data_IF_675335588960
#
_entry.id   IF_675335588960
#
_cell.length_a   1.000
_cell.length_b   1.000
_cell.length_c   1.000
_cell.angle_alpha   90.00
_cell.angle_beta   90.00
_cell.angle_gamma   90.00
#
_symmetry.space_group_name_H-M   'P 1'
#
loop_
_entity.id
_entity.type
_entity.pdbx_description
1 polymer ?
#
# COMPACT_ATOMS: atom_id res chain seq x y z
N UNK A 1 21.91 -59.17 3.68
CA UNK A 1 21.08 -59.00 2.64
C UNK A 1 19.96 -58.81 3.38
N UNK A 2 19.48 -57.63 3.26
CA UNK A 2 18.30 -57.37 3.94
C UNK A 2 17.97 -55.59 3.11
N UNK A 3 16.82 -56.18 2.27
CA UNK A 3 16.57 -54.79 1.14
C UNK A 3 15.82 -53.66 2.30
N UNK A 4 16.09 -52.81 2.31
CA UNK A 4 15.27 -51.94 3.28
C UNK A 4 14.36 -51.26 1.99
N UNK A 5 13.37 -51.13 1.81
CA UNK A 5 12.22 -50.41 0.88
C UNK A 5 11.54 -49.32 1.34
N UNK A 6 12.13 -47.89 1.15
CA UNK A 6 11.58 -46.28 1.69
C UNK A 6 10.69 -46.10 1.07
N UNK A 7 9.27 -46.56 1.83
CA UNK A 7 7.84 -46.07 1.13
C UNK A 7 7.76 -44.87 1.26
N UNK A 8 7.57 -44.51 0.06
CA UNK A 8 6.56 -43.15 -0.57
C UNK A 8 5.66 -42.64 0.65
N UNK A 9 5.55 -41.76 1.61
CA UNK A 9 4.23 -41.55 2.21
C UNK A 9 3.66 -40.00 1.41
N UNK A 10 2.45 -40.23 0.39
CA UNK A 10 1.53 -39.07 0.28
C UNK A 10 0.63 -39.61 0.87
N UNK A 11 0.27 -38.35 1.31
CA UNK A 11 -1.14 -38.97 2.07
C UNK A 11 -2.31 -38.60 1.16
N UNK A 12 -2.53 -39.67 1.33
CA UNK A 12 -4.15 -39.92 1.01
C UNK A 12 -5.34 -39.05 1.28
N UNK A 13 -5.50 -38.34 -0.47
CA UNK A 13 -7.10 -37.80 0.01
C UNK A 13 -8.81 -38.39 -0.51
N UNK A 14 -9.10 -38.49 0.80
CA UNK A 14 -10.50 -39.60 0.67
C UNK A 14 -11.57 -38.89 -0.05
N UNK A 15 -12.17 -39.92 -1.21
CA UNK A 15 -13.45 -39.13 -1.81
C UNK A 15 -14.52 -38.88 -0.83
N UNK A 16 -15.38 -37.82 -1.14
CA UNK A 16 -16.37 -37.61 -1.53
C UNK A 16 -17.26 -38.63 -0.84
N UNK A 17 -17.93 -38.32 0.08
CA UNK A 17 -19.05 -38.76 1.07
C UNK A 17 -20.28 -37.81 0.36
N UNK A 18 -21.25 -38.99 -0.48
CA UNK A 18 -22.42 -38.58 -1.47
C UNK A 18 -23.48 -38.43 -0.14
N UNK A 19 -24.35 -37.58 -0.41
CA UNK A 19 -25.49 -37.04 0.27
C UNK A 19 -26.60 -37.71 -0.19
N UNK A 20 -27.66 -38.06 1.07
CA UNK A 20 -28.64 -39.17 0.91
C UNK A 20 -29.92 -38.30 0.96
N UNK A 21 -30.22 -37.84 -0.14
CA UNK A 21 -31.48 -37.10 0.30
C UNK A 21 -32.78 -37.49 0.75
N UNK A 22 -32.88 -37.31 2.06
CA UNK A 22 -34.54 -38.31 3.21
C UNK A 22 -35.00 -36.42 2.56
N UNK A 23 -36.30 -36.46 2.01
CA UNK A 23 -37.57 -36.25 1.98
C UNK A 23 -38.72 -36.23 3.16
N UNK A 24 -38.36 -35.21 3.41
CA UNK A 24 -39.88 -35.55 4.65
C UNK A 24 -40.44 -34.41 4.69
N UNK A 25 -41.75 -34.60 4.16
CA UNK A 25 -43.00 -33.71 4.07
C UNK A 25 -43.78 -33.46 5.46
N UNK A 26 -43.94 -32.91 6.10
CA UNK A 26 -45.09 -31.94 7.03
C UNK A 26 -45.00 -30.34 7.05
N UNK A 27 -45.56 -30.18 7.36
CA UNK A 27 -46.51 -28.73 7.46
C UNK A 27 -46.10 -28.02 8.77
N UNK A 28 -45.41 -26.41 8.23
CA UNK A 28 -45.49 -25.84 9.58
C UNK A 28 -43.78 -25.00 9.73
N UNK A 29 -44.18 -23.62 9.23
CA UNK A 29 -42.63 -22.58 9.73
C UNK A 29 -41.41 -22.30 8.58
N UNK A 30 -41.40 -21.41 7.54
CA UNK A 30 -40.68 -21.10 7.40
C UNK A 30 -39.64 -20.41 8.26
N UNK A 31 -38.38 -20.73 8.72
CA UNK A 31 -37.17 -20.80 8.68
C UNK A 31 -36.37 -21.20 7.74
N UNK A 32 -35.98 -20.34 6.53
CA UNK A 32 -34.79 -20.21 6.04
C UNK A 32 -33.84 -20.07 6.87
N UNK A 33 -33.07 -20.55 7.23
CA UNK A 33 -31.52 -20.55 7.43
C UNK A 33 -31.17 -20.00 6.80
N UNK A 34 -30.79 -18.74 6.44
CA UNK A 34 -29.86 -18.17 5.55
C UNK A 34 -28.22 -18.87 6.07
N UNK A 35 -28.31 -19.72 5.53
CA UNK A 35 -26.60 -20.15 5.72
C UNK A 35 -26.02 -19.50 4.82
N UNK A 36 -25.25 -18.53 5.47
CA UNK A 36 -24.72 -17.01 4.89
C UNK A 36 -22.88 -17.70 4.64
N UNK A 37 -23.63 -18.15 3.22
CA UNK A 37 -22.40 -18.72 2.13
C UNK A 37 -21.15 -17.54 2.37
N UNK A 38 -19.86 -18.64 2.53
CA UNK A 38 -19.01 -17.36 3.08
C UNK A 38 -18.45 -16.74 1.92
N UNK A 39 -17.88 -14.95 2.02
CA UNK A 39 -18.14 -14.67 1.34
C UNK A 39 -17.03 -14.88 0.35
N UNK A 40 -16.82 -14.65 -0.58
CA UNK A 40 -15.94 -15.58 -2.22
C UNK A 40 -14.57 -15.13 -1.40
N UNK A 41 -13.65 -15.88 -1.06
CA UNK A 41 -12.18 -15.69 -0.79
C UNK A 41 -11.76 -14.89 -2.33
N UNK A 42 -11.71 -13.73 -1.80
CA UNK A 42 -11.27 -12.57 -2.64
C UNK A 42 -9.73 -13.25 -3.59
N UNK A 43 -9.22 -14.21 -4.23
CA UNK A 43 -8.32 -14.39 -4.32
C UNK A 43 -7.19 -13.33 -5.13
N UNK A 44 -6.07 -13.16 -4.40
CA UNK A 44 -5.69 -11.58 -4.03
C UNK A 44 -4.67 -11.59 -5.92
N UNK A 45 -5.27 -11.53 -6.83
CA UNK A 45 -4.45 -11.56 -7.97
C UNK A 45 -2.89 -10.68 -7.80
N UNK A 46 -2.00 -11.17 -7.79
CA UNK A 46 -0.53 -10.60 -7.82
C UNK A 46 -0.23 -10.74 -9.30
N UNK A 47 0.30 -9.22 -9.92
CA UNK A 47 0.85 -9.45 -11.27
C UNK A 47 2.34 -8.39 -11.22
N UNK A 48 3.26 -9.44 -11.37
CA UNK A 48 4.44 -8.46 -11.81
C UNK A 48 4.39 -7.28 -12.28
N UNK A 49 5.34 -6.48 -12.26
CA UNK A 49 5.23 -5.44 -12.91
C UNK A 49 5.81 -5.36 -14.39
N UNK A 50 6.82 -6.29 -14.40
CA UNK A 50 7.52 -6.63 -16.10
C UNK A 50 6.19 -7.39 -16.87
N UNK A 51 5.38 -7.28 -16.51
CA UNK A 51 4.33 -8.42 -16.96
C UNK A 51 3.01 -7.26 -17.12
N UNK A 52 3.38 -5.62 -16.60
CA UNK A 52 2.04 -4.79 -16.72
C UNK A 52 2.24 -4.25 -18.04
N UNK A 53 1.37 -4.21 -19.06
CA UNK A 53 1.39 -3.28 -19.82
C UNK A 53 0.31 -1.78 -19.57
N UNK A 54 0.58 -0.76 -20.67
CA UNK A 54 -0.08 0.57 -20.25
C UNK A 54 -1.06 1.07 -21.57
N UNK A 55 -2.15 1.43 -21.28
CA UNK A 55 -2.72 1.85 -22.68
C UNK A 55 -3.85 2.86 -22.50
N UNK A 56 -3.73 4.12 -22.74
CA UNK A 56 -5.03 5.29 -22.60
C UNK A 56 -4.87 5.36 -20.59
N UNK A 57 -3.88 5.39 -20.39
CA UNK A 57 -3.66 5.91 -18.79
C UNK A 57 -3.97 4.33 -17.37
N UNK A 58 -4.00 3.44 -18.48
CA UNK A 58 -4.75 2.31 -17.54
C UNK A 58 -3.68 1.09 -17.39
N UNK A 59 -3.65 0.22 -16.75
CA UNK A 59 -2.64 -1.00 -16.87
C UNK A 59 -3.69 -2.37 -17.12
N UNK A 60 -2.70 -3.40 -17.89
CA UNK A 60 -3.07 -3.97 -18.75
C UNK A 60 -2.40 -5.61 -18.23
N UNK A 61 -2.59 -6.83 -17.80
CA UNK A 61 -1.46 -7.84 -17.76
C UNK A 61 -1.04 -7.65 -19.00
N UNK A 62 0.14 -8.53 -19.05
CA UNK A 62 0.70 -8.40 -20.71
C UNK A 62 -0.47 -9.66 -21.21
N UNK A 63 -0.57 -8.88 -22.88
CA UNK A 63 -1.73 -9.60 -23.70
C UNK A 63 -3.13 -9.39 -22.74
N UNK A 64 -3.71 -9.27 -22.02
CA UNK A 64 -5.30 -9.24 -21.67
C UNK A 64 -5.79 -7.86 -22.28
N UNK A 65 -7.00 -7.67 -22.91
CA UNK A 65 -8.07 -7.09 -23.16
C UNK A 65 -8.79 -6.29 -21.90
N UNK A 66 -8.85 -6.68 -20.74
CA UNK A 66 -9.56 -6.15 -19.77
C UNK A 66 -8.70 -5.08 -18.60
N UNK A 67 -9.12 -4.30 -18.57
CA UNK A 67 -8.09 -3.57 -17.13
C UNK A 67 -7.82 -4.61 -16.05
N UNK A 68 -6.59 -4.25 -15.43
CA UNK A 68 -6.27 -5.29 -14.44
C UNK A 68 -6.50 -4.77 -12.88
N UNK A 69 -7.40 -5.72 -12.24
CA UNK A 69 -7.45 -5.50 -11.02
C UNK A 69 -6.72 -6.55 -10.06
N UNK A 70 -6.44 -6.11 -8.83
CA UNK A 70 -5.25 -6.93 -7.70
C UNK A 70 -4.14 -5.47 -7.37
N UNK A 71 -2.84 -6.42 -7.19
CA UNK A 71 -1.68 -6.26 -6.69
C UNK A 71 -0.74 -5.99 -7.98
N UNK A 72 -0.14 -5.07 -8.24
CA UNK A 72 1.48 -4.72 -8.86
C UNK A 72 2.58 -4.91 -7.81
N UNK A 73 3.21 -6.17 -8.32
CA UNK A 73 4.75 -6.00 -7.57
C UNK A 73 5.71 -6.01 -8.08
N UNK A 74 6.58 -5.48 -7.32
CA UNK A 74 7.87 -5.59 -8.16
C UNK A 74 9.21 -6.39 -6.89
N UNK A 75 9.97 -6.53 -7.76
CA UNK A 75 11.40 -7.60 -6.40
C UNK A 75 12.14 -6.85 -6.74
N UNK A 76 13.09 -6.84 -5.78
CA UNK A 76 14.39 -6.75 -6.03
C UNK A 76 15.23 -7.91 -6.57
N UNK A 77 16.65 -7.67 -7.15
CA UNK A 77 17.37 -9.30 -7.64
C UNK A 77 17.80 -9.81 -6.44
N UNK A 78 17.64 -9.91 -5.45
CA UNK A 78 18.01 -10.98 -4.47
C UNK A 78 16.51 -11.42 -4.20
N UNK A 79 15.66 -11.60 -4.67
CA UNK A 79 14.66 -11.90 -4.14
C UNK A 79 13.56 -11.24 -3.24
N UNK A 80 14.21 -10.40 -2.46
CA UNK A 80 12.77 -9.01 -1.83
C UNK A 80 11.59 -8.51 -2.40
N UNK A 81 10.63 -8.27 -1.94
CA UNK A 81 9.62 -7.47 -2.80
C UNK A 81 10.59 -5.73 -2.24
N UNK A 82 10.37 -5.13 -3.51
CA UNK A 82 10.55 -3.76 -4.13
C UNK A 82 9.07 -2.88 -3.65
N UNK A 83 8.37 -3.62 -4.16
CA UNK A 83 7.35 -2.58 -4.15
C UNK A 83 5.77 -3.53 -4.43
N UNK A 84 4.86 -3.40 -3.92
CA UNK A 84 3.33 -3.62 -3.83
C UNK A 84 2.45 -2.51 -3.75
N UNK A 85 1.90 -2.18 -5.25
CA UNK A 85 0.55 -1.65 -4.81
C UNK A 85 -0.48 -1.88 -5.49
N UNK A 86 -1.74 -1.31 -4.73
CA UNK A 86 -2.98 -2.07 -5.26
C UNK A 86 -3.89 -1.21 -6.71
N UNK A 87 -4.47 -1.69 -8.00
CA UNK A 87 -4.97 -1.40 -8.74
C UNK A 87 -6.22 -2.16 -8.91
N UNK A 88 -7.17 -1.17 -9.29
CA UNK A 88 -8.62 -1.60 -9.83
C UNK A 88 -8.80 -1.08 -10.94
N UNK A 89 -9.74 -1.98 -12.34
CA UNK A 89 -9.98 -1.51 -13.61
C UNK A 89 -8.61 -0.76 -13.56
N UNK A 90 -7.44 -0.97 -14.02
CA UNK A 90 -6.21 -0.68 -14.34
C UNK A 90 -5.87 0.84 -14.15
N UNK A 91 -6.14 1.25 -12.88
CA UNK A 91 -5.96 2.56 -12.26
C UNK A 91 -5.61 1.98 -10.94
N UNK A 92 -4.35 3.21 -10.53
CA UNK A 92 -3.93 3.02 -9.16
C UNK A 92 -4.94 2.79 -7.83
N UNK A 93 -5.23 2.31 -6.92
CA UNK A 93 -6.17 2.41 -6.14
C UNK A 93 -6.38 1.75 -4.49
N UNK A 94 -6.04 2.43 -3.67
CA UNK A 94 -6.11 1.96 -2.59
C UNK A 94 -4.30 2.54 -2.41
N UNK A 95 -4.03 1.38 -1.76
CA UNK A 95 -2.36 1.44 -0.98
C UNK A 95 -1.33 1.23 -1.89
N UNK A 96 -0.05 1.52 -1.88
CA UNK A 96 1.53 1.38 -2.36
C UNK A 96 2.13 1.27 -1.47
N UNK A 97 2.87 0.38 -1.03
CA UNK A 97 4.31 0.46 -0.16
C UNK A 97 5.16 0.06 -1.40
N UNK A 98 6.24 0.72 -1.13
CA UNK A 98 7.86 0.17 -1.06
C UNK A 98 8.89 0.40 0.18
N UNK A 99 9.63 -0.91 -0.56
CA UNK A 99 10.52 -1.44 0.64
C UNK A 99 12.20 -1.16 0.33
N UNK A 100 12.62 -1.03 1.26
CA UNK A 100 14.09 -1.18 1.19
C UNK A 100 14.60 -2.72 0.81
N UNK A 101 16.11 -2.67 0.23
CA UNK A 101 16.66 -3.79 -0.17
C UNK A 101 17.22 -4.73 1.56
N UNK A 102 16.44 -4.24 2.12
CA UNK A 102 16.95 -4.77 4.12
C UNK A 102 15.60 -5.35 4.26
N UNK A 103 14.30 -4.86 3.10
CA UNK A 103 13.05 -5.48 3.96
C UNK A 103 12.27 -4.45 4.60
N UNK A 104 12.82 -3.62 4.77
CA UNK A 104 12.11 -2.24 5.80
C UNK A 104 11.74 -1.17 5.06
N UNK A 105 10.40 -1.06 5.47
CA UNK A 105 9.65 -0.04 5.07
C UNK A 105 10.11 1.42 4.31
N UNK A 106 10.00 1.77 3.11
CA UNK A 106 10.47 3.24 2.52
C UNK A 106 9.39 3.96 2.39
N UNK A 107 8.35 3.85 1.79
CA UNK A 107 7.29 4.57 1.52
C UNK A 107 5.98 4.16 1.54
N UNK A 108 5.15 4.54 2.02
CA UNK A 108 3.71 4.15 2.07
C UNK A 108 2.63 5.01 1.28
N UNK A 109 1.77 5.32 0.49
CA UNK A 109 1.10 6.71 -0.54
C UNK A 109 -0.32 5.51 -0.72
N UNK A 110 -0.86 6.13 -0.60
CA UNK A 110 -2.66 6.24 -1.36
C UNK A 110 -2.82 6.43 -2.63
N UNK A 111 -3.73 5.65 -3.26
CA UNK A 111 -4.52 6.62 -4.71
C UNK A 111 -6.16 6.14 -4.69
N UNK A 112 -6.45 6.92 -5.16
CA UNK A 112 -7.78 7.26 -5.86
C UNK A 112 -8.08 7.42 -6.81
N UNK A 113 -8.49 6.53 -7.54
CA UNK A 113 -8.51 6.43 -9.45
C UNK A 113 -6.85 7.33 -10.09
N UNK A 114 -6.13 6.52 -9.75
CA UNK A 114 -4.90 6.73 -10.26
C UNK A 114 -4.14 8.27 -9.61
N UNK A 115 -4.87 8.68 -8.74
CA UNK A 115 -4.39 10.03 -8.24
C UNK A 115 -3.81 9.82 -6.88
N UNK A 116 -2.74 10.18 -6.30
CA UNK A 116 -2.09 10.02 -5.02
C UNK A 116 -3.23 10.85 -3.81
N UNK A 117 -3.34 10.44 -2.97
CA UNK A 117 -4.78 11.06 -2.07
C UNK A 117 -4.09 10.56 -0.16
N UNK A 118 -4.17 11.54 0.46
CA UNK A 118 -4.77 10.91 1.82
C UNK A 118 -3.11 11.13 2.28
N UNK A 119 -2.71 10.73 3.43
CA UNK A 119 -1.17 11.18 4.02
C UNK A 119 0.11 10.06 3.60
N UNK A 120 0.80 10.30 2.69
CA UNK A 120 2.30 10.10 2.51
C UNK A 120 3.13 9.91 3.66
N UNK A 121 3.61 8.34 3.77
CA UNK A 121 5.19 8.47 4.30
C UNK A 121 5.97 7.70 3.99
N UNK A 122 7.19 8.21 4.57
CA UNK A 122 8.34 7.86 4.17
C UNK A 122 9.70 7.69 5.46
N UNK A 123 10.16 6.86 5.06
CA UNK A 123 11.30 6.40 6.30
C UNK A 123 12.83 6.13 5.70
N UNK A 124 13.57 6.08 6.88
CA UNK A 124 15.11 6.42 6.59
C UNK A 124 15.37 4.36 6.63
N UNK A 125 16.21 4.01 6.01
CA UNK A 125 16.51 2.83 5.73
C UNK A 125 17.06 2.14 7.39
N UNK A 126 16.72 2.76 8.84
CA UNK A 126 16.91 2.69 9.67
C UNK A 126 15.54 2.23 10.91
N UNK A 127 14.36 2.25 9.37
CA UNK A 127 12.99 2.75 10.20
C UNK A 127 12.53 3.41 10.56
N UNK A 128 13.60 4.59 10.95
CA UNK A 128 12.68 5.51 11.69
C UNK A 128 12.20 6.50 10.68
N UNK A 129 10.98 7.49 10.70
CA UNK A 129 10.48 8.26 9.89
C UNK A 129 11.23 9.39 9.29
N UNK A 130 10.64 9.49 8.01
CA UNK A 130 12.13 9.93 7.51
C UNK A 130 10.69 11.39 7.02
N UNK A 131 9.58 11.75 6.45
CA UNK A 131 8.65 12.62 6.08
C UNK A 131 7.56 12.07 6.29
N UNK A 132 6.18 13.36 6.33
CA UNK A 132 4.97 12.82 6.38
C UNK A 132 4.41 13.79 5.90
N UNK A 133 3.04 13.79 4.58
CA UNK A 133 2.18 15.09 4.61
C UNK A 133 1.11 14.29 4.23
N UNK A 134 0.05 15.23 4.16
CA UNK A 134 -1.40 15.21 3.75
C UNK A 134 -1.34 15.51 2.04
N UNK A 135 -1.89 14.78 1.25
CA UNK A 135 -1.83 15.09 -0.16
C UNK A 135 -3.16 14.47 -0.31
N UNK A 136 -3.77 15.86 -1.05
CA UNK A 136 -4.72 16.37 -2.12
C UNK A 136 -4.99 16.22 -3.73
N UNK A 137 -5.55 15.97 -4.27
CA UNK A 137 -5.63 15.63 -5.94
C UNK A 137 -4.40 15.80 -6.47
N UNK A 138 -2.85 14.82 -5.68
CA UNK A 138 -1.53 14.75 -5.97
C UNK A 138 -1.09 15.89 -5.57
N UNK A 139 -1.21 16.58 -5.09
CA UNK A 139 -0.34 17.68 -4.31
C UNK A 139 -0.63 17.73 -2.74
N UNK A 140 0.63 17.74 -2.42
CA UNK A 140 0.68 18.36 -0.65
C UNK A 140 -0.18 19.58 -0.16
N UNK A 141 -1.14 19.50 0.80
CA UNK A 141 -1.38 20.45 1.60
C UNK A 141 -1.51 20.11 2.67
N UNK A 142 -1.07 21.45 3.58
CA UNK A 142 -1.07 21.47 4.95
C UNK A 142 0.15 21.43 5.68
N UNK A 143 0.38 20.77 6.67
CA UNK A 143 1.80 20.65 6.90
C UNK A 143 2.79 19.60 6.60
N UNK A 144 3.72 19.36 5.84
CA UNK A 144 4.90 18.75 5.62
C UNK A 144 5.70 18.76 6.55
N UNK A 145 5.99 17.60 7.44
CA UNK A 145 7.04 17.31 8.13
C UNK A 145 8.14 16.31 7.52
N UNK A 146 9.40 16.70 8.07
CA UNK A 146 10.58 16.07 7.99
C UNK A 146 11.31 15.63 9.11
N UNK A 147 11.75 14.75 9.42
CA UNK A 147 12.45 13.83 10.60
C UNK A 147 13.85 13.77 10.30
N UNK A 148 14.86 13.39 11.07
CA UNK A 148 16.41 13.22 11.19
C UNK A 148 16.43 11.74 11.62
N UNK A 149 17.22 11.31 11.28
CA UNK A 149 17.28 9.35 11.44
C UNK A 149 17.32 9.15 13.08
N UNK A 150 17.75 10.41 13.97
CA UNK A 150 17.29 9.81 15.19
C UNK A 150 15.76 10.41 15.56
N UNK A 151 15.21 10.83 14.91
CA UNK A 151 13.56 10.44 15.01
C UNK A 151 12.83 11.94 15.17
N UNK A 152 13.86 12.93 15.66
CA UNK A 152 13.36 14.49 16.14
C UNK A 152 13.27 15.17 15.03
N UNK A 153 12.33 16.49 14.82
CA UNK A 153 11.59 16.68 13.93
C UNK A 153 12.78 17.60 13.37
N UNK A 154 13.15 17.30 12.14
CA UNK A 154 13.95 18.55 11.12
C UNK A 154 13.49 19.73 10.80
N UNK A 155 12.30 19.25 9.88
CA UNK A 155 11.52 20.22 9.25
C UNK A 155 9.87 20.23 9.15
N UNK A 156 9.50 21.53 9.37
CA UNK A 156 7.97 21.38 8.95
C UNK A 156 7.70 22.81 7.81
N UNK A 157 6.61 22.36 6.73
CA UNK A 157 6.61 23.00 5.95
C UNK A 157 4.82 23.43 5.37
N UNK A 158 4.58 24.19 5.61
CA UNK A 158 3.13 24.86 5.37
C UNK A 158 2.69 24.59 4.13
N UNK A 159 2.06 24.23 3.46
CA UNK A 159 1.79 24.06 2.16
C UNK A 159 0.23 24.05 1.38
N UNK A 160 0.19 25.06 0.30
CA UNK A 160 -1.12 25.16 -0.35
C UNK A 160 -1.09 24.77 -1.44
N UNK A 161 -2.04 23.49 -2.19
CA UNK A 161 -1.45 23.20 -3.43
C UNK A 161 0.01 22.93 -4.07
N UNK A 162 0.49 21.93 -2.99
CA UNK A 162 2.14 21.31 -3.53
C UNK A 162 3.11 23.29 -3.50
N UNK A 163 2.62 23.99 -2.40
CA UNK A 163 2.90 25.56 -2.92
C UNK A 163 3.59 25.98 -1.31
N UNK A 164 4.38 26.57 -1.14
CA UNK A 164 5.12 26.89 0.30
C UNK A 164 4.06 28.00 0.41
N UNK A 165 3.30 28.09 1.95
CA UNK A 165 2.23 28.99 2.37
C UNK A 165 2.22 29.20 3.80
N UNK A 166 2.46 30.17 4.28
CA UNK A 166 2.54 30.02 5.88
C UNK A 166 3.96 30.03 6.27
N UNK A 167 3.91 29.61 8.05
CA UNK A 167 5.41 29.41 8.45
C UNK A 167 6.09 28.29 8.21
N UNK A 168 6.89 28.14 8.09
CA UNK A 168 7.99 27.07 7.65
C UNK A 168 9.26 27.20 9.00
N UNK A 169 9.66 25.86 9.78
CA UNK A 169 10.43 26.06 10.90
C UNK A 169 11.51 24.37 10.42
N UNK A 170 12.56 24.92 10.81
CA UNK A 170 13.77 24.06 11.02
C UNK A 170 14.55 24.24 11.97
N UNK A 171 14.94 22.38 12.46
CA UNK A 171 15.66 22.25 13.66
C UNK A 171 16.59 21.33 13.48
N UNK A 172 17.30 21.55 14.36
CA UNK A 172 18.54 20.44 14.38
C UNK A 172 18.73 19.04 14.63
N UNK A 173 19.73 18.65 14.93
CA UNK A 173 19.54 16.61 15.24
C UNK A 173 19.56 16.91 16.84
N UNK A 174 19.46 18.18 17.58
CA UNK A 174 19.12 18.02 18.84
C UNK A 174 18.08 18.60 19.07
N UNK A 175 17.30 19.03 17.98
CA UNK A 175 15.73 19.39 18.46
C UNK A 175 15.78 21.00 18.43
N UNK A 176 17.00 21.80 18.54
CA UNK A 176 17.00 23.04 18.54
C UNK A 176 16.40 24.20 17.65
N UNK A 177 15.19 24.62 17.24
CA UNK A 177 15.25 25.59 16.26
C UNK A 177 15.76 26.39 15.79
N UNK A 178 15.82 26.15 14.91
CA UNK A 178 17.26 27.34 13.85
C UNK A 178 17.00 28.27 12.80
N UNK A 179 15.75 27.51 12.63
CA UNK A 179 14.89 28.95 11.71
C UNK A 179 13.66 28.97 11.42
N UNK A 180 12.94 29.89 11.18
CA UNK A 180 11.63 30.14 11.11
C UNK A 180 11.40 31.11 9.55
N UNK A 181 10.96 30.77 8.64
CA UNK A 181 10.74 31.94 7.54
C UNK A 181 9.14 31.79 7.24
N UNK A 182 8.58 33.21 7.09
CA UNK A 182 6.87 33.39 6.45
C UNK A 182 7.16 33.03 4.81
N UNK A 183 6.36 32.30 4.30
CA UNK A 183 6.59 31.51 3.10
C UNK A 183 4.87 31.99 2.59
N UNK A 184 4.88 32.65 1.05
CA UNK A 184 3.45 33.19 0.79
C UNK A 184 3.87 32.81 -1.04
N UNK A 185 2.70 31.71 -1.01
CA UNK A 185 3.29 31.62 -2.97
C UNK A 185 4.33 31.15 -3.24
N UNK A 186 5.28 30.36 -2.23
CA UNK A 186 6.48 30.04 -2.70
C UNK A 186 7.79 31.09 -2.77
N UNK A 187 7.13 32.19 -2.25
CA UNK A 187 8.37 33.53 -1.99
C UNK A 187 8.33 33.75 -0.11
N UNK A 188 9.50 33.86 0.06
CA UNK A 188 10.25 34.48 1.36
C UNK A 188 9.55 35.86 1.37
N UNK A 189 8.46 35.90 2.88
CA UNK A 189 8.05 37.10 2.96
C UNK A 189 8.24 37.61 4.26
N UNK A 190 9.26 36.82 5.15
CA UNK A 190 9.63 37.33 6.59
C UNK A 190 10.95 36.30 7.04
N UNK A 191 11.47 36.96 7.88
CA UNK A 191 11.84 36.05 8.59
C UNK A 191 11.86 36.55 10.10
N UNK A 192 11.60 35.91 11.02
CA UNK A 192 11.45 36.04 12.45
C UNK A 192 12.93 35.36 12.58
N UNK A 193 13.44 36.78 13.03
CA UNK A 193 14.81 36.34 14.17
C UNK A 193 14.30 36.55 15.50
N UNK A 194 14.32 34.79 16.42
CA UNK A 194 14.03 34.88 17.88
C UNK A 194 15.29 35.43 18.71
#
# INVERSE_FOLDING_TARGET
MQEDSNQDRRPKVSPATWFLAFAITALGGWWISQQQQPAPVEVERELLLSLVSRSNDMMFASGATEPFTGSVVEYYKNGQLKSKTEVAEGKLQGVSHGYFTNGQMQVEEFFTNGVSHGVRKKWHMNGTLLSEGEIIGGQFHGAFKKYHENGKLAQEVMLSNGVPHGVSRAWDTNGTLINTVEMRNGEKVGEKAE
#
